data_IF_004402616541
#
_entry.id   IF_004402616541
#
_cell.length_a   1.000
_cell.length_b   1.000
_cell.length_c   1.000
_cell.angle_alpha   90.00
_cell.angle_beta   90.00
_cell.angle_gamma   90.00
#
_symmetry.space_group_name_H-M   'P 1'
#
loop_
_entity.id
_entity.type
_entity.pdbx_description
1 polymer ?
#
# COMPACT_ATOMS: atom_id res chain seq x y z
N UNK A 1 16.18 4.36 -71.48
CA UNK A 1 16.70 4.98 -69.98
C UNK A 1 15.42 5.17 -68.98
N UNK A 2 16.13 4.58 -67.91
CA UNK A 2 15.34 4.25 -66.50
C UNK A 2 15.56 5.20 -65.63
N UNK A 3 15.67 5.97 -64.77
CA UNK A 3 16.02 6.57 -63.88
C UNK A 3 15.86 5.61 -62.84
N UNK A 4 16.87 5.97 -61.84
CA UNK A 4 16.56 4.67 -60.77
C UNK A 4 16.79 5.81 -59.49
N UNK A 5 15.63 6.04 -59.01
CA UNK A 5 15.18 7.30 -57.94
C UNK A 5 15.47 6.64 -56.81
N UNK A 6 16.51 7.02 -55.81
CA UNK A 6 17.28 6.48 -54.97
C UNK A 6 16.44 7.66 -53.98
N UNK A 7 15.52 6.49 -52.92
CA UNK A 7 15.18 6.78 -51.90
C UNK A 7 16.11 7.08 -50.90
N UNK A 8 16.65 8.54 -50.28
CA UNK A 8 17.50 8.50 -49.27
C UNK A 8 16.53 8.63 -47.73
N UNK A 9 16.49 7.23 -47.05
CA UNK A 9 15.79 7.65 -45.99
C UNK A 9 17.02 8.23 -44.85
N UNK A 10 16.43 9.36 -44.34
CA UNK A 10 17.27 9.62 -43.57
C UNK A 10 17.32 9.50 -42.18
N UNK A 11 18.54 8.73 -41.57
CA UNK A 11 18.39 8.12 -40.29
C UNK A 11 18.59 9.11 -39.16
N UNK A 12 17.75 10.31 -38.55
CA UNK A 12 17.95 11.17 -38.16
C UNK A 12 17.03 11.46 -36.47
N UNK A 13 16.51 9.77 -36.65
CA UNK A 13 14.99 9.83 -35.20
C UNK A 13 15.81 9.02 -34.40
N UNK A 14 16.74 8.32 -34.10
CA UNK A 14 17.44 7.24 -32.84
C UNK A 14 17.81 8.08 -31.91
N UNK A 15 17.78 9.45 -32.10
CA UNK A 15 18.36 9.73 -30.46
C UNK A 15 18.01 10.92 -29.46
N UNK A 16 16.40 10.64 -29.69
CA UNK A 16 16.34 11.31 -28.33
C UNK A 16 15.05 10.38 -27.03
N UNK A 17 15.44 8.99 -27.54
CA UNK A 17 14.26 8.41 -26.35
C UNK A 17 15.30 7.72 -25.07
N UNK A 18 16.02 7.79 -24.59
CA UNK A 18 17.28 7.64 -23.25
C UNK A 18 16.45 8.35 -22.46
N UNK A 19 16.39 10.29 -22.48
CA UNK A 19 16.55 10.83 -21.59
C UNK A 19 14.81 10.85 -20.82
N UNK A 20 13.84 10.54 -21.09
CA UNK A 20 12.65 10.85 -20.24
C UNK A 20 12.68 9.19 -19.35
N UNK A 21 13.55 8.41 -19.26
CA UNK A 21 13.61 7.48 -18.39
C UNK A 21 14.24 7.34 -17.40
N UNK A 22 14.23 8.62 -16.85
CA UNK A 22 15.43 9.12 -15.70
C UNK A 22 14.71 10.13 -14.98
N UNK A 23 13.28 10.69 -14.76
CA UNK A 23 12.56 11.37 -13.93
C UNK A 23 11.14 10.26 -13.15
N UNK A 24 11.87 9.31 -13.39
CA UNK A 24 10.65 8.22 -12.76
C UNK A 24 11.17 7.71 -11.88
N UNK A 25 12.52 7.93 -11.07
CA UNK A 25 12.88 6.78 -9.85
C UNK A 25 12.93 7.99 -8.94
N UNK A 26 11.76 7.77 -8.20
CA UNK A 26 11.70 8.52 -6.43
C UNK A 26 12.17 7.77 -5.69
N UNK A 27 12.25 8.38 -4.49
CA UNK A 27 12.57 7.77 -3.27
C UNK A 27 11.56 8.18 -2.05
N UNK A 28 10.96 6.42 -1.69
CA UNK A 28 10.84 6.59 -0.59
C UNK A 28 10.99 7.12 0.96
N UNK A 29 9.94 7.78 1.76
CA UNK A 29 10.78 8.61 2.98
C UNK A 29 11.54 7.53 3.76
N UNK A 30 12.09 6.57 3.50
CA UNK A 30 13.03 5.56 4.28
C UNK A 30 14.33 5.65 3.20
N UNK A 31 13.95 6.03 2.12
CA UNK A 31 15.21 6.50 0.90
C UNK A 31 15.59 5.34 0.34
N UNK A 32 14.75 4.78 -0.03
CA UNK A 32 14.85 3.45 -0.80
C UNK A 32 14.37 3.60 -2.28
N UNK A 33 15.05 3.87 -3.16
CA UNK A 33 14.57 4.13 -4.55
C UNK A 33 13.40 2.91 -5.27
N UNK A 34 12.35 4.01 -6.04
CA UNK A 34 11.17 3.11 -6.31
C UNK A 34 11.00 3.55 -7.92
N UNK A 35 10.32 2.73 -8.94
CA UNK A 35 9.71 3.41 -9.62
C UNK A 35 8.42 3.63 -9.68
N UNK A 36 7.62 4.59 -9.42
CA UNK A 36 6.35 5.16 -9.32
C UNK A 36 6.07 6.32 -10.93
N UNK A 37 5.06 5.66 -11.63
CA UNK A 37 5.27 6.28 -12.92
C UNK A 37 3.80 6.53 -13.06
N UNK A 38 3.03 6.52 -12.16
CA UNK A 38 1.44 7.35 -12.27
C UNK A 38 1.19 8.45 -11.23
N UNK A 39 0.90 9.83 -11.63
CA UNK A 39 0.90 11.18 -11.04
C UNK A 39 0.04 11.10 -9.79
N UNK A 40 0.45 11.52 -8.14
CA UNK A 40 0.10 11.21 -7.03
C UNK A 40 -1.83 11.64 -7.12
N UNK A 41 -1.91 12.74 -7.83
CA UNK A 41 -3.19 12.87 -8.03
C UNK A 41 -4.25 12.12 -8.50
N UNK A 42 -3.37 11.11 -9.48
CA UNK A 42 -4.54 9.84 -10.57
C UNK A 42 -4.88 9.04 -9.02
N UNK A 43 -3.58 8.68 -8.62
CA UNK A 43 -3.39 7.94 -7.35
C UNK A 43 -4.90 8.18 -6.55
N UNK A 44 -4.59 9.39 -5.79
CA UNK A 44 -5.60 9.84 -5.09
C UNK A 44 -6.89 9.73 -5.44
N UNK A 45 -7.53 9.82 -6.87
CA UNK A 45 -8.82 9.71 -7.20
C UNK A 45 -9.50 8.52 -7.38
N UNK A 46 -8.21 7.61 -8.04
CA UNK A 46 -8.19 5.99 -8.34
C UNK A 46 -8.66 5.63 -6.72
N UNK A 47 -7.88 5.74 -5.69
CA UNK A 47 -8.00 5.74 -4.44
C UNK A 47 -9.53 6.13 -3.43
N UNK A 48 -9.89 6.92 -4.18
CA UNK A 48 -11.19 7.84 -3.96
C UNK A 48 -12.06 7.08 -4.41
N UNK A 49 -12.19 7.29 -5.80
CA UNK A 49 -13.41 6.01 -6.24
C UNK A 49 -13.35 4.67 -5.76
N UNK A 50 -12.67 4.23 -5.68
CA UNK A 50 -12.29 2.71 -4.82
C UNK A 50 -12.92 2.49 -3.70
N UNK A 51 -12.86 3.63 -2.88
CA UNK A 51 -13.33 3.53 -1.31
C UNK A 51 -15.01 4.19 -1.12
N UNK A 52 -15.14 4.84 -2.22
CA UNK A 52 -16.30 5.18 -2.28
C UNK A 52 -17.64 3.97 -2.96
N UNK A 53 -16.97 3.16 -3.84
CA UNK A 53 -17.77 1.76 -4.40
C UNK A 53 -17.51 1.27 -2.97
N UNK A 54 -16.19 0.70 -2.34
CA UNK A 54 -16.11 -0.13 -1.12
C UNK A 54 -17.80 0.21 -0.31
N UNK A 55 -17.64 1.62 -0.13
CA UNK A 55 -18.60 2.04 0.37
C UNK A 55 -20.26 1.73 0.37
N UNK A 56 -20.24 1.58 -1.18
CA UNK A 56 -22.06 1.64 -1.71
C UNK A 56 -21.46 0.11 -1.55
N UNK A 57 -20.99 -1.10 -1.69
CA UNK A 57 -21.29 -2.14 -1.70
C UNK A 57 -21.08 -2.81 -0.74
N UNK A 58 -20.50 -2.77 0.66
CA UNK A 58 -20.50 -3.13 1.98
C UNK A 58 -20.73 -2.28 3.01
N UNK A 59 -21.93 -3.02 4.02
CA UNK A 59 -22.36 -2.62 5.05
C UNK A 59 -21.19 -1.92 6.18
N UNK A 60 -21.65 -0.75 6.20
CA UNK A 60 -20.48 -0.06 7.43
C UNK A 60 -20.68 0.12 8.58
N UNK A 61 -19.93 -0.35 9.32
CA UNK A 61 -20.21 -0.30 11.38
C UNK A 61 -21.45 0.57 11.50
N UNK A 62 -21.93 0.08 12.16
CA UNK A 62 -22.68 1.58 13.09
C UNK A 62 -22.51 1.75 14.62
N UNK A 63 -21.58 0.47 15.06
CA UNK A 63 -21.11 0.44 16.43
C UNK A 63 -20.19 1.97 16.89
N UNK A 64 -21.17 2.60 17.76
CA UNK A 64 -20.65 3.79 18.07
C UNK A 64 -19.27 3.75 18.83
N UNK A 65 -19.46 2.28 19.87
CA UNK A 65 -17.69 2.22 20.25
C UNK A 65 -16.41 1.69 19.14
N UNK A 66 -16.61 0.85 18.60
CA UNK A 66 -15.96 0.60 17.94
C UNK A 66 -15.83 2.08 16.68
N UNK A 67 -16.29 2.51 16.09
CA UNK A 67 -15.93 3.64 15.68
C UNK A 67 -15.19 4.39 16.32
N UNK A 68 -15.42 4.87 17.79
CA UNK A 68 -14.57 5.80 18.47
C UNK A 68 -13.17 5.23 18.62
N UNK A 69 -12.93 3.81 19.11
CA UNK A 69 -11.40 3.44 19.14
C UNK A 69 -10.72 3.51 17.45
N UNK A 70 -11.25 2.86 16.33
CA UNK A 70 -10.54 3.13 15.02
C UNK A 70 -10.52 4.81 14.58
N UNK A 71 -11.06 5.32 15.12
CA UNK A 71 -10.73 6.48 14.59
C UNK A 71 -9.98 7.66 15.84
N UNK A 72 -9.64 7.40 16.92
CA UNK A 72 -8.74 7.50 18.03
C UNK A 72 -7.87 7.16 17.75
N UNK A 73 -7.13 5.80 17.50
CA UNK A 73 -6.24 4.98 16.80
C UNK A 73 -5.96 5.75 15.69
N UNK A 74 -7.01 5.66 14.47
CA UNK A 74 -6.37 6.55 13.26
C UNK A 74 -5.42 7.61 13.45
N UNK A 75 -6.36 8.50 13.48
CA UNK A 75 -5.91 10.35 14.62
C UNK A 75 -4.59 10.12 15.10
N UNK A 76 -4.60 9.55 15.84
CA UNK A 76 -3.21 9.47 16.76
C UNK A 76 -1.81 8.99 15.40
N UNK A 77 -2.18 7.87 14.85
CA UNK A 77 -1.17 7.33 14.26
C UNK A 77 -0.84 8.25 12.63
N UNK A 78 -1.79 8.78 12.39
CA UNK A 78 -1.78 9.82 11.06
C UNK A 78 -0.82 10.89 11.90
N UNK A 79 -1.35 11.65 12.84
CA UNK A 79 -0.91 13.20 12.98
C UNK A 79 0.52 12.51 13.64
N UNK A 80 1.21 11.15 13.88
CA UNK A 80 2.34 10.99 14.28
C UNK A 80 3.18 10.71 12.65
N UNK A 81 2.20 9.86 11.90
CA UNK A 81 3.19 9.83 10.25
C UNK A 81 3.14 11.26 10.07
N UNK A 82 2.34 11.95 10.09
CA UNK A 82 2.92 13.51 9.63
C UNK A 82 3.82 14.33 10.10
N UNK A 83 4.03 14.25 11.64
CA UNK A 83 5.16 14.58 12.06
C UNK A 83 6.47 13.85 12.12
N UNK A 84 6.61 12.88 11.40
CA UNK A 84 7.97 11.47 11.10
C UNK A 84 8.11 11.92 9.70
N UNK A 85 7.23 11.82 8.59
CA UNK A 85 7.32 11.88 7.30
C UNK A 85 6.80 12.80 6.40
N UNK A 86 6.28 14.10 7.26
CA UNK A 86 5.83 15.05 6.73
C UNK A 86 6.48 15.58 5.11
N UNK A 87 5.89 15.11 3.79
CA UNK A 87 6.47 15.62 2.48
C UNK A 87 5.63 15.99 2.22
N UNK A 88 5.60 17.25 0.88
CA UNK A 88 5.04 17.93 -0.49
C UNK A 88 3.65 17.01 -0.52
N UNK A 89 3.95 15.55 -0.72
CA UNK A 89 2.68 14.67 -0.92
C UNK A 89 1.74 13.64 0.08
N UNK A 90 2.26 14.23 1.27
CA UNK A 90 1.39 13.81 2.43
C UNK A 90 -0.35 14.00 2.57
N UNK A 91 -1.02 13.28 2.64
CA UNK A 91 -2.21 13.65 2.27
C UNK A 91 -2.78 14.36 2.83
N UNK A 92 -4.32 15.35 2.60
CA UNK A 92 -4.19 16.53 3.14
C UNK A 92 -5.06 16.41 4.30
N UNK A 93 -6.21 15.16 3.78
CA UNK A 93 -6.91 14.48 4.75
C UNK A 93 -7.19 12.93 4.97
N UNK A 94 -7.10 12.81 5.55
CA UNK A 94 -7.54 10.97 6.56
C UNK A 94 -9.17 10.72 6.30
N UNK A 95 -9.64 10.10 6.13
CA UNK A 95 -10.95 9.35 6.19
C UNK A 95 -10.91 7.46 6.32
N UNK A 96 -11.36 7.27 7.52
CA UNK A 96 -11.51 6.07 8.27
C UNK A 96 -13.11 5.46 8.08
N UNK A 97 -12.80 4.71 7.55
CA UNK A 97 -14.16 3.98 8.01
C UNK A 97 -14.04 2.29 7.71
N UNK A 98 -15.35 2.01 9.43
CA UNK A 98 -15.15 0.44 9.53
C UNK A 98 -16.64 0.03 8.84
N UNK A 99 -15.98 -1.37 8.20
CA UNK A 99 -16.86 -1.95 7.52
C UNK A 99 -17.36 -3.15 8.03
N UNK A 100 -18.72 -3.66 7.76
CA UNK A 100 -18.99 -4.65 8.68
C UNK A 100 -18.56 -6.27 8.08
N UNK A 101 -17.31 -6.56 7.83
CA UNK A 101 -16.82 -8.06 7.30
C UNK A 101 -15.96 -8.39 8.27
N UNK A 102 -16.44 -10.11 8.62
CA UNK A 102 -15.82 -11.18 9.45
C UNK A 102 -14.42 -11.30 9.02
N UNK A 103 -14.07 -10.63 8.00
CA UNK A 103 -12.42 -11.53 7.49
C UNK A 103 -11.67 -9.99 7.95
N UNK A 104 -10.52 -10.60 9.21
CA UNK A 104 -9.36 -10.05 9.41
C UNK A 104 -8.48 -9.16 8.58
N UNK A 105 -8.63 -8.08 8.38
CA UNK A 105 -8.47 -7.05 6.90
C UNK A 105 -8.74 -5.69 7.60
N UNK A 106 -8.00 -5.05 6.96
CA UNK A 106 -7.54 -3.21 7.03
C UNK A 106 -6.89 -3.01 5.83
N UNK A 107 -7.01 -1.77 4.98
CA UNK A 107 -6.37 -1.45 3.75
C UNK A 107 -6.32 0.29 4.03
N UNK A 108 -5.31 0.58 3.41
CA UNK A 108 -5.13 1.97 3.41
C UNK A 108 -4.70 2.38 1.55
N UNK A 109 -5.65 3.15 1.28
CA UNK A 109 -5.70 3.81 -0.79
C UNK A 109 -5.30 4.85 -0.77
N UNK A 110 -4.20 5.26 -1.67
CA UNK A 110 -3.77 6.69 -1.92
C UNK A 110 -5.12 8.15 -1.41
N UNK A 111 -4.48 8.98 -1.33
CA UNK A 111 -5.32 9.60 -0.80
C UNK A 111 -5.64 9.94 0.67
N UNK A 112 -5.06 9.09 1.51
CA UNK A 112 -5.82 8.99 2.69
C UNK A 112 -6.89 8.15 3.09
N UNK A 113 -7.15 6.99 2.47
CA UNK A 113 -8.52 6.18 2.88
C UNK A 113 -8.03 5.29 3.82
N UNK A 114 -8.71 4.82 4.87
CA UNK A 114 -8.78 3.72 5.84
C UNK A 114 -9.62 2.99 6.02
N UNK A 115 -9.29 1.70 5.30
CA UNK A 115 -10.92 1.17 5.89
C UNK A 115 -10.28 -0.31 6.98
N UNK A 116 -11.45 -0.76 7.95
CA UNK A 116 -10.93 -1.35 8.65
C UNK A 116 -11.62 -2.75 9.16
N UNK A 117 -11.79 -3.65 8.78
CA UNK A 117 -12.94 -4.53 8.85
C UNK A 117 -13.34 -4.62 10.02
N UNK A 118 -14.57 -4.98 10.59
CA UNK A 118 -15.07 -5.82 12.46
C UNK A 118 -14.40 -6.99 12.41
N UNK A 119 -13.62 -7.60 11.82
CA UNK A 119 -13.23 -8.99 12.01
C UNK A 119 -11.70 -9.03 12.10
N UNK A 120 -11.28 -7.54 11.81
CA UNK A 120 -9.74 -7.69 12.43
C UNK A 120 -9.72 -7.06 13.99
N UNK A 121 -10.53 -6.76 14.62
CA UNK A 121 -10.99 -6.52 16.11
C UNK A 121 -10.68 -7.35 16.81
N UNK A 122 -11.02 -8.50 16.43
CA UNK A 122 -11.29 -10.07 16.82
C UNK A 122 -10.11 -10.65 17.04
N UNK A 123 -9.00 -10.22 16.33
CA UNK A 123 -7.48 -10.50 16.14
C UNK A 123 -6.37 -9.36 16.07
N UNK A 124 -6.97 -8.39 16.72
CA UNK A 124 -6.45 -7.28 17.35
C UNK A 124 -6.95 -6.94 18.16
N UNK A 125 -6.66 -7.15 19.56
CA UNK A 125 -7.32 -7.52 20.40
C UNK A 125 -7.29 -6.00 21.50
N UNK A 126 -6.16 -5.05 21.29
CA UNK A 126 -5.95 -3.94 22.09
C UNK A 126 -5.42 -2.35 20.92
N UNK A 127 -5.74 -1.44 21.23
CA UNK A 127 -5.58 -0.02 20.81
C UNK A 127 -4.64 0.12 19.91
N UNK A 128 -3.21 -0.65 21.07
CA UNK A 128 -1.51 -1.20 20.11
C UNK A 128 -2.03 -1.93 19.14
N UNK A 129 -1.95 -3.08 19.18
CA UNK A 129 -2.61 -3.98 18.00
C UNK A 129 -3.44 -3.19 16.78
N UNK A 130 -4.48 -3.12 17.22
CA UNK A 130 -4.70 -1.69 16.01
C UNK A 130 -3.99 -0.78 15.64
N UNK A 131 -2.76 0.04 16.57
CA UNK A 131 -2.10 0.82 15.76
C UNK A 131 -0.94 0.45 15.00
N UNK A 132 -0.90 -1.13 15.12
CA UNK A 132 0.59 -2.02 14.94
C UNK A 132 0.17 -1.86 13.17
N UNK A 133 -1.24 -2.53 13.13
CA UNK A 133 -2.12 -2.24 11.42
C UNK A 133 -2.46 -1.44 10.78
N UNK A 134 -2.71 -0.29 11.46
CA UNK A 134 -3.07 1.24 10.99
C UNK A 134 -2.12 1.73 10.08
N UNK A 135 -0.69 1.80 11.04
CA UNK A 135 0.80 2.17 10.76
C UNK A 135 0.95 1.45 9.81
N UNK A 136 0.78 0.11 9.85
CA UNK A 136 1.80 -0.17 8.60
C UNK A 136 0.78 0.12 7.36
N UNK A 137 -0.42 0.31 7.30
CA UNK A 137 -1.44 0.79 6.12
C UNK A 137 -0.98 1.83 5.75
N UNK A 138 -0.61 2.79 6.85
CA UNK A 138 -0.17 4.40 6.71
C UNK A 138 1.31 4.50 6.07
N UNK A 139 2.24 3.21 6.15
CA UNK A 139 3.48 3.08 6.09
C UNK A 139 3.38 3.08 4.26
N UNK A 140 2.47 2.28 3.87
CA UNK A 140 2.14 1.36 2.34
C UNK A 140 2.23 2.99 1.78
N UNK A 141 1.16 3.89 2.10
CA UNK A 141 0.70 4.98 1.72
C UNK A 141 1.72 5.39 1.37
N UNK A 142 1.97 6.24 2.45
CA UNK A 142 3.63 7.24 2.60
C UNK A 142 4.56 6.66 1.72
N UNK A 143 4.81 5.64 1.80
CA UNK A 143 6.10 4.74 0.61
C UNK A 143 5.06 4.69 -0.77
N UNK A 144 4.14 4.83 -1.55
CA UNK A 144 3.66 4.98 -2.39
C UNK A 144 3.91 3.43 -3.21
N UNK A 145 3.62 2.36 -1.78
CA UNK A 145 3.76 1.46 -2.67
C UNK A 145 2.69 0.79 -3.76
N UNK A 146 1.52 1.74 -3.51
CA UNK A 146 0.27 1.21 -4.55
C UNK A 146 0.85 1.88 -5.56
N UNK A 147 1.14 2.61 -6.07
CA UNK A 147 1.65 2.95 -7.29
C UNK A 147 3.18 2.44 -7.65
N UNK A 148 3.97 1.94 -7.21
CA UNK A 148 5.19 1.12 -7.47
C UNK A 148 4.77 -0.31 -8.23
N UNK A 149 3.82 -0.42 -6.92
CA UNK A 149 3.24 -1.70 -7.98
C UNK A 149 2.16 -1.76 -8.88
N UNK A 150 1.12 -0.87 -9.31
CA UNK A 150 0.71 -0.72 -9.94
C UNK A 150 1.84 -0.67 -11.64
N UNK A 151 2.63 0.66 -11.49
CA UNK A 151 4.04 0.92 -12.39
C UNK A 151 4.43 -1.00 -13.01
N UNK A 152 4.44 -1.57 -11.71
CA UNK A 152 5.43 -2.97 -12.10
C UNK A 152 4.09 -3.73 -13.16
N UNK A 153 3.24 -3.80 -12.70
CA UNK A 153 2.33 -4.46 -13.62
C UNK A 153 1.80 -3.75 -14.64
N UNK A 154 1.86 -2.58 -15.06
CA UNK A 154 1.76 -2.20 -16.18
C UNK A 154 2.67 -1.98 -17.37
N UNK A 155 3.87 -2.10 -16.31
CA UNK A 155 5.25 -2.54 -17.17
C UNK A 155 4.83 -4.20 -17.85
N UNK A 156 4.52 -5.34 -16.96
CA UNK A 156 4.23 -6.72 -17.44
C UNK A 156 3.51 -6.18 -18.74
N UNK A 157 2.59 -5.73 -18.52
CA UNK A 157 1.60 -5.70 -19.50
C UNK A 157 1.83 -5.28 -20.84
N UNK A 158 2.64 -4.06 -20.62
CA UNK A 158 3.49 -3.94 -21.79
C UNK A 158 4.19 -4.58 -22.38
N UNK A 159 5.00 -5.24 -21.80
CA UNK A 159 5.89 -6.41 -22.13
C UNK A 159 5.03 -7.30 -22.56
N UNK A 160 4.22 -8.00 -22.41
CA UNK A 160 3.25 -9.17 -22.95
C UNK A 160 3.08 -8.49 -24.08
N UNK A 161 2.13 -7.35 -23.92
CA UNK A 161 1.79 -6.51 -25.39
C UNK A 161 2.73 -6.78 -26.34
N UNK A 162 3.61 -6.44 -26.44
CA UNK A 162 4.75 -6.20 -27.18
C UNK A 162 5.16 -7.65 -27.54
N UNK A 163 5.88 -8.64 -26.41
CA UNK A 163 6.07 -10.02 -27.00
C UNK A 163 4.47 -10.24 -28.25
N UNK A 164 3.50 -9.91 -27.53
CA UNK A 164 2.04 -10.42 -28.03
C UNK A 164 2.32 -10.09 -30.00
N UNK A 165 2.44 -9.01 -30.08
CA UNK A 165 2.65 -7.83 -31.41
C UNK A 165 3.98 -8.74 -31.88
N UNK A 166 4.78 -9.35 -31.60
CA UNK A 166 6.23 -9.61 -32.27
C UNK A 166 6.19 -11.16 -33.02
N UNK A 167 5.50 -11.76 -31.48
CA UNK A 167 5.23 -13.51 -31.78
C UNK A 167 4.09 -13.78 -32.77
N UNK A 168 4.47 -14.66 -34.05
CA UNK A 168 3.41 -15.39 -34.24
C UNK A 168 1.85 -15.99 -34.14
N UNK A 169 1.86 -15.92 -32.47
CA UNK A 169 0.53 -15.80 -31.81
C UNK A 169 -0.65 -15.34 -31.77
N UNK A 170 -1.66 -15.48 -32.19
CA UNK A 170 -2.63 -15.45 -32.20
C UNK A 170 -3.68 -14.72 -30.89
N UNK A 171 -2.88 -13.66 -30.29
CA UNK A 171 -3.71 -13.33 -28.67
C UNK A 171 -4.68 -12.28 -29.36
N UNK A 172 -5.56 -12.51 -29.54
CA UNK A 172 -7.18 -11.62 -29.76
C UNK A 172 -7.38 -10.76 -29.16
N UNK A 173 -7.44 -9.19 -29.72
CA UNK A 173 -8.13 -7.90 -29.37
C UNK A 173 -8.61 -8.14 -27.78
N UNK A 174 -9.14 -9.07 -27.76
CA UNK A 174 -10.57 -9.50 -26.67
C UNK A 174 -9.29 -9.57 -25.41
N UNK A 175 -8.66 -10.20 -25.55
CA UNK A 175 -7.84 -10.89 -24.35
C UNK A 175 -6.30 -9.65 -23.81
N UNK A 176 -5.88 -8.79 -24.55
CA UNK A 176 -5.40 -7.31 -24.58
C UNK A 176 -6.60 -6.62 -23.78
N UNK A 177 -7.41 -6.34 -24.03
CA UNK A 177 -8.80 -5.49 -23.76
C UNK A 177 -8.92 -6.22 -22.09
N UNK A 178 -8.85 -7.43 -21.83
CA UNK A 178 -9.08 -7.73 -20.82
C UNK A 178 -8.28 -7.92 -19.67
N UNK A 179 -6.71 -7.70 -20.39
CA UNK A 179 -5.22 -7.43 -19.85
C UNK A 179 -5.36 -6.84 -19.25
N UNK A 180 -5.66 -5.04 -20.29
CA UNK A 180 -5.94 -3.86 -19.18
C UNK A 180 -7.11 -2.86 -18.94
N UNK A 181 -8.51 -4.15 -18.58
CA UNK A 181 -9.55 -3.66 -18.05
C UNK A 181 -9.45 -4.04 -16.26
N UNK A 182 -8.44 -5.31 -16.52
CA UNK A 182 -8.34 -5.52 -14.64
C UNK A 182 -7.52 -4.22 -14.34
N UNK A 183 -7.53 -2.80 -14.65
CA UNK A 183 -6.41 -1.95 -13.84
C UNK A 183 -7.34 -1.65 -12.51
N UNK A 184 -8.46 -1.27 -12.31
CA UNK A 184 -9.37 -0.88 -11.64
C UNK A 184 -9.30 -2.04 -10.20
N UNK A 185 -9.05 -3.16 -9.87
CA UNK A 185 -9.13 -4.00 -9.13
C UNK A 185 -8.06 -3.98 -8.40
N UNK A 186 -6.93 -3.26 -8.82
CA UNK A 186 -5.25 -3.79 -8.50
C UNK A 186 -4.72 -2.66 -7.14
N UNK A 187 -5.45 -2.21 -6.18
CA UNK A 187 -5.30 -1.46 -5.69
C UNK A 187 -5.10 -2.50 -4.25
N UNK A 188 -6.18 -3.58 -4.54
CA UNK A 188 -6.59 -4.32 -3.39
C UNK A 188 -6.52 -5.68 -2.60
N UNK A 189 -6.22 -6.09 -4.51
CA UNK A 189 -5.95 -7.56 -4.55
C UNK A 189 -5.21 -8.44 -4.74
N UNK A 190 -3.69 -7.63 -4.89
CA UNK A 190 -2.54 -7.84 -5.09
C UNK A 190 -1.69 -8.23 -3.89
N UNK A 191 -0.69 -9.07 -3.45
CA UNK A 191 0.63 -9.14 -3.09
C UNK A 191 1.22 -8.51 -3.09
N UNK A 192 1.80 -7.52 -2.14
CA UNK A 192 3.16 -6.15 -1.65
C UNK A 192 4.01 -7.59 -1.90
N UNK A 193 5.10 -6.72 -2.60
CA UNK A 193 6.51 -7.28 -2.03
C UNK A 193 7.12 -7.87 -1.27
N UNK A 194 8.24 -8.25 -0.66
CA UNK A 194 9.01 -8.49 0.55
C UNK A 194 9.76 -7.33 0.98
N UNK A 195 9.93 -6.38 0.44
CA UNK A 195 10.39 -4.91 0.50
C UNK A 195 9.23 -4.36 1.06
N UNK A 196 8.39 -4.17 -0.16
CA UNK A 196 7.52 -3.26 0.19
C UNK A 196 6.62 -3.55 1.70
N UNK A 197 6.64 -4.78 2.33
CA UNK A 197 5.96 -4.98 3.59
C UNK A 197 7.04 -4.60 4.87
N UNK A 198 8.25 -5.38 4.58
CA UNK A 198 9.52 -5.11 5.26
C UNK A 198 9.69 -3.13 5.82
N UNK A 199 9.74 -2.80 4.76
CA UNK A 199 9.55 -0.88 4.52
C UNK A 199 7.79 -0.62 5.71
N UNK A 200 7.09 -1.10 5.03
CA UNK A 200 5.81 -0.43 5.66
C UNK A 200 5.66 -1.39 6.92
N UNK A 201 6.53 -2.40 7.80
CA UNK A 201 6.07 -2.87 9.10
C UNK A 201 7.44 -1.50 9.81
N UNK A 202 8.71 -1.41 8.74
CA UNK A 202 9.71 -0.39 9.78
C UNK A 202 8.54 1.19 10.25
N UNK A 203 8.26 1.66 9.38
CA UNK A 203 7.69 2.95 9.28
C UNK A 203 6.30 2.72 9.93
N UNK A 204 5.32 1.69 10.29
CA UNK A 204 4.74 1.69 10.67
C UNK A 204 5.13 1.12 12.21
N UNK A 205 6.50 0.72 12.50
CA UNK A 205 6.45 0.39 14.23
C UNK A 205 7.20 1.84 14.35
N UNK A 206 7.78 2.72 13.40
CA UNK A 206 8.45 4.22 13.53
C UNK A 206 7.43 4.62 14.18
N UNK A 207 6.26 5.02 13.38
CA UNK A 207 4.68 5.66 13.69
C UNK A 207 4.29 5.17 14.75
N UNK A 208 3.91 4.31 15.05
CA UNK A 208 2.95 3.91 16.49
C UNK A 208 3.64 4.07 17.92
N UNK A 209 5.11 3.86 18.13
CA UNK A 209 5.80 4.26 19.06
C UNK A 209 5.58 6.07 19.27
N UNK A 210 5.83 6.64 18.05
CA UNK A 210 5.63 8.21 18.09
C UNK A 210 4.38 8.52 18.70
N UNK A 211 3.57 7.85 18.18
CA UNK A 211 1.87 7.72 18.40
C UNK A 211 1.61 7.70 19.85
N UNK A 212 2.30 6.93 20.65
CA UNK A 212 2.11 6.68 22.09
C UNK A 212 1.50 5.06 22.21
N UNK A 213 1.95 4.31 21.26
CA UNK A 213 1.34 3.26 21.18
C UNK A 213 2.39 2.05 21.71
N UNK A 214 2.78 0.98 22.45
CA UNK A 214 3.44 0.38 22.67
C UNK A 214 3.91 -0.86 21.37
N UNK A 215 5.08 -0.47 21.11
CA UNK A 215 5.84 -1.29 19.37
C UNK A 215 5.79 -2.88 20.07
N UNK A 216 5.89 -2.95 21.32
CA UNK A 216 6.36 -4.54 20.99
C UNK A 216 4.93 -5.56 20.86
N UNK A 217 3.82 -4.66 20.92
CA UNK A 217 2.49 -5.19 20.27
C UNK A 217 2.22 -5.25 19.06
N UNK A 218 3.53 -4.64 18.12
CA UNK A 218 3.32 -5.43 16.66
C UNK A 218 3.64 -6.92 16.35
N UNK A 219 4.87 -7.18 17.33
CA UNK A 219 4.83 -8.75 17.47
C UNK A 219 3.84 -9.88 17.81
N UNK A 220 3.17 -9.45 19.07
CA UNK A 220 1.79 -10.03 19.39
C UNK A 220 1.30 -9.97 18.12
N UNK A 221 0.55 -8.84 17.69
CA UNK A 221 -0.56 -8.89 16.83
C UNK A 221 -0.10 -10.16 15.65
N UNK A 222 1.11 -10.14 15.27
CA UNK A 222 1.49 -11.07 14.09
C UNK A 222 1.53 -12.78 14.57
N UNK A 223 1.44 -13.01 16.17
CA UNK A 223 1.45 -14.20 16.02
C UNK A 223 -0.08 -14.64 16.41
N UNK A 224 -1.14 -13.21 16.68
CA UNK A 224 -2.55 -13.63 16.81
C UNK A 224 -3.26 -13.52 15.34
N UNK A 225 -2.26 -13.42 14.35
CA UNK A 225 -2.76 -13.18 12.89
C UNK A 225 -2.64 -14.68 12.46
N UNK A 226 -1.23 -14.71 12.77
CA UNK A 226 -1.05 -16.81 12.59
C UNK A 226 -2.15 -17.78 13.04
N UNK A 227 -2.57 -16.98 14.31
CA UNK A 227 -2.95 -18.01 14.85
C UNK A 227 -4.96 -18.19 14.45
N UNK A 228 -5.32 -17.17 13.92
CA UNK A 228 -6.97 -16.88 13.32
C UNK A 228 -7.01 -17.59 12.63
N UNK A 229 -6.02 -18.00 11.54
CA UNK A 229 -5.81 -18.60 10.24
C UNK A 229 -6.75 -20.29 9.97
N UNK A 230 -6.79 -21.03 11.75
CA UNK A 230 -7.36 -21.86 11.13
C UNK A 230 -7.24 -22.77 9.64
N UNK A 231 -6.67 -22.52 9.17
CA UNK A 231 -5.84 -23.77 8.06
C UNK A 231 -5.96 -22.98 6.81
N UNK A 232 -6.29 -21.88 6.72
CA UNK A 232 -5.95 -20.65 5.50
C UNK A 232 -5.48 -19.38 6.24
N UNK A 233 -4.34 -19.04 5.52
CA UNK A 233 -4.21 -17.47 6.16
C UNK A 233 -5.29 -16.45 5.96
N UNK A 234 -5.71 -15.81 7.16
CA UNK A 234 -6.39 -14.55 7.31
C UNK A 234 -6.36 -13.47 5.67
N UNK A 235 -7.71 -12.98 5.58
CA UNK A 235 -7.64 -12.16 4.09
C UNK A 235 -5.87 -11.24 4.08
N UNK A 236 -6.14 -11.03 5.82
CA UNK A 236 -4.99 -9.80 5.65
C UNK A 236 -3.45 -10.30 5.00
N UNK A 237 -3.11 -11.68 5.38
CA UNK A 237 -1.72 -12.61 4.67
C UNK A 237 -2.00 -12.66 3.65
N UNK A 238 -3.06 -12.59 2.25
CA UNK A 238 -2.97 -12.74 1.44
C UNK A 238 -2.72 -11.38 0.71
N UNK A 239 -2.60 -10.33 0.91
CA UNK A 239 -2.41 -9.09 0.78
C UNK A 239 -0.79 -8.68 1.09
N UNK A 240 -0.68 -9.09 2.42
CA UNK A 240 0.70 -8.56 3.06
C UNK A 240 1.01 -10.47 3.68
N UNK A 241 2.09 -10.71 2.61
CA UNK A 241 2.62 -12.31 2.91
C UNK A 241 3.21 -12.18 4.70
N UNK A 242 2.80 -12.91 5.70
CA UNK A 242 3.78 -13.47 6.66
C UNK A 242 5.38 -13.98 5.97
N UNK A 243 6.76 -13.13 6.59
CA UNK A 243 7.80 -13.85 6.05
C UNK A 243 8.36 -13.83 7.84
N UNK A 244 9.11 -14.80 7.70
CA UNK A 244 9.71 -14.56 9.00
C UNK A 244 11.23 -13.67 8.99
N UNK A 245 11.68 -13.17 7.78
CA UNK A 245 12.07 -11.41 7.84
C UNK A 245 11.86 -10.69 8.71
N UNK A 246 10.20 -10.62 8.52
CA UNK A 246 9.69 -8.83 8.55
C UNK A 246 9.90 -8.96 10.36
N UNK A 247 9.73 -10.69 11.25
CA UNK A 247 9.84 -10.72 12.70
C UNK A 247 10.88 -10.03 13.20
N UNK A 248 11.84 -10.91 12.16
CA UNK A 248 13.09 -10.28 12.67
C UNK A 248 13.76 -9.22 12.64
N UNK A 249 13.27 -8.17 11.35
CA UNK A 249 13.55 -6.76 10.89
C UNK A 249 12.78 -5.99 12.22
N UNK A 250 11.44 -6.31 12.56
CA UNK A 250 10.58 -5.73 13.75
C UNK A 250 11.22 -5.92 15.18
N UNK A 251 12.01 -7.11 15.55
CA UNK A 251 12.71 -6.79 16.63
C UNK A 251 13.79 -6.26 16.42
N UNK A 252 14.77 -6.36 15.37
CA UNK A 252 16.11 -5.22 15.36
C UNK A 252 15.59 -4.05 15.37
N UNK A 253 14.86 -3.83 14.87
CA UNK A 253 14.12 -2.07 15.37
C UNK A 253 13.57 -1.79 16.84
N UNK A 254 13.07 -2.75 17.78
CA UNK A 254 12.70 -2.57 18.54
C UNK A 254 12.90 -2.16 19.61
N UNK A 255 14.20 -1.71 19.67
CA UNK A 255 14.97 -0.95 21.27
C UNK A 255 14.78 0.57 20.47
N UNK A 256 14.65 1.13 19.66
CA UNK A 256 14.84 1.84 19.33
C UNK A 256 13.31 2.83 19.18
N UNK A 257 12.44 1.70 18.99
CA UNK A 257 11.13 2.08 18.93
C UNK A 257 10.35 2.08 20.52
N UNK A 258 11.02 1.11 21.13
CA UNK A 258 10.70 1.48 22.43
C UNK A 258 11.75 2.48 23.35
N UNK A 259 12.58 2.91 23.22
CA UNK A 259 13.33 4.16 23.37
C UNK A 259 12.04 5.59 22.90
N UNK A 260 12.13 5.54 21.83
CA UNK A 260 10.73 6.68 20.89
C UNK A 260 9.73 6.70 22.11
N UNK A 261 8.74 5.13 21.93
CA UNK A 261 7.36 5.36 23.15
C UNK A 261 7.80 5.46 24.27
N UNK A 262 8.89 5.20 24.76
CA UNK A 262 9.12 5.88 26.41
C UNK A 262 9.24 7.26 26.53
N UNK A 263 9.62 7.66 25.70
CA UNK A 263 9.91 9.42 25.32
C UNK A 263 8.69 10.10 25.20
N UNK A 264 7.75 9.67 24.77
CA UNK A 264 6.24 9.73 23.92
C UNK A 264 5.32 9.53 25.04
N UNK A 265 4.29 10.65 25.33
CA UNK A 265 2.77 10.60 26.28
C UNK A 265 2.14 9.76 25.89
N UNK A 266 1.69 8.15 26.71
CA UNK A 266 0.74 7.19 25.79
C UNK A 266 -0.68 7.62 25.60
N UNK A 267 -0.69 7.13 24.10
CA UNK A 267 -2.45 7.32 23.86
C UNK A 267 -2.77 6.79 24.58
N UNK A 268 -4.72 7.72 24.85
CA UNK A 268 -5.42 7.00 25.28
C UNK A 268 -6.64 6.77 24.44
N UNK A 269 -6.83 5.43 23.38
CA UNK A 269 -7.81 4.55 23.00
C UNK A 269 -8.14 3.77 23.47
N UNK A 270 -9.04 3.76 25.23
CA UNK A 270 -9.61 3.01 25.09
C UNK A 270 -11.00 2.95 25.56
N UNK A 271 -11.33 3.67 24.66
CA UNK A 271 -13.40 4.13 24.19
C UNK A 271 -14.09 4.78 25.35
#
# INVERSE_FOLDING_TARGET
MREAMRLRISLSLLGVLPLALLTGCDETPTGRSQLALVPEHLMAEMGADTFDQLRRDQPVSRDAAINRQVACVSQEIVAAAEAIYAADDFPEAWEVVVFEDASPNAFALPGGRIGVHTGLLKVAETPDQLAAVIGHEVGHVLADHGNERLTQQLGIKAGMLVVGLLGEGDMGQQQLMQALGLGAQLGISLPFSRAHEEEADLMGLAIMAQAGFDPQESVALWRNMAAAGGGQPPEFLSTHPAHASRIEALQQAMEEAVATYRATTPADCNG
#
